data_IF_260578380230
#
_entry.id   IF_260578380230
#
_cell.length_a   1.000
_cell.length_b   1.000
_cell.length_c   1.000
_cell.angle_alpha   90.00
_cell.angle_beta   90.00
_cell.angle_gamma   90.00
#
_symmetry.space_group_name_H-M   'P 1'
#
loop_
_entity.id
_entity.type
_entity.pdbx_description
1 polymer ?
#
# COMPACT_ATOMS: atom_id res chain seq x y z
N UNK A 1 8.90 -39.85 13.32
CA UNK A 1 10.18 -38.48 13.93
C UNK A 1 10.12 -37.72 12.77
N UNK A 2 10.07 -38.24 11.27
CA UNK A 2 10.70 -37.80 10.30
C UNK A 2 10.09 -36.69 9.63
N UNK A 3 8.42 -36.54 10.02
CA UNK A 3 7.58 -35.75 9.86
C UNK A 3 7.34 -34.41 10.69
N UNK A 4 8.22 -34.24 12.29
CA UNK A 4 8.41 -33.42 12.78
C UNK A 4 9.65 -32.65 12.26
N UNK A 5 10.34 -33.55 11.22
CA UNK A 5 11.61 -32.66 10.85
C UNK A 5 11.04 -31.65 9.62
N UNK A 6 10.42 -32.48 8.93
CA UNK A 6 9.72 -31.96 7.71
C UNK A 6 8.90 -30.56 7.91
N UNK A 7 8.57 -30.85 9.25
CA UNK A 7 7.05 -29.94 9.96
C UNK A 7 8.24 -28.39 10.38
N UNK A 8 9.66 -28.49 11.12
CA UNK A 8 10.23 -27.91 11.48
C UNK A 8 11.22 -27.23 10.44
N UNK A 9 11.72 -27.83 9.14
CA UNK A 9 11.77 -27.39 8.27
C UNK A 9 11.31 -26.06 7.53
N UNK A 10 9.76 -26.56 7.13
CA UNK A 10 9.15 -25.65 6.81
C UNK A 10 9.03 -24.54 7.53
N UNK A 11 8.16 -24.80 8.99
CA UNK A 11 9.04 -23.31 9.47
C UNK A 11 9.76 -22.69 9.55
N UNK A 12 11.12 -23.10 9.90
CA UNK A 12 12.51 -22.67 9.62
C UNK A 12 12.84 -21.78 8.54
N UNK A 13 12.23 -22.38 7.28
CA UNK A 13 12.32 -21.51 5.89
C UNK A 13 11.58 -20.11 5.95
N UNK A 14 10.68 -20.09 6.75
CA UNK A 14 9.19 -18.99 7.00
C UNK A 14 10.60 -18.66 7.86
N UNK A 15 10.53 -18.64 8.72
CA UNK A 15 11.32 -17.89 9.87
C UNK A 15 12.59 -17.23 9.34
N UNK A 16 13.26 -17.98 8.48
CA UNK A 16 14.26 -16.78 7.86
C UNK A 16 14.09 -16.05 6.84
N UNK A 17 13.18 -16.05 6.48
CA UNK A 17 12.28 -15.37 5.77
C UNK A 17 11.46 -13.75 6.11
N UNK A 18 10.95 -14.24 7.22
CA UNK A 18 10.26 -13.18 8.24
C UNK A 18 11.80 -12.28 8.71
N UNK A 19 12.86 -13.05 9.45
CA UNK A 19 13.93 -12.70 9.96
C UNK A 19 14.72 -11.80 8.84
N UNK A 20 14.78 -12.17 7.12
CA UNK A 20 15.59 -11.21 6.08
C UNK A 20 14.16 -10.35 6.18
N UNK A 21 13.43 -10.03 6.30
CA UNK A 21 12.35 -9.42 6.11
C UNK A 21 12.26 -8.19 6.72
N UNK A 22 12.58 -7.87 8.27
CA UNK A 22 12.48 -7.67 9.37
C UNK A 22 13.69 -6.76 9.49
N UNK A 23 14.34 -5.88 9.31
CA UNK A 23 16.00 -5.88 10.26
C UNK A 23 16.09 -5.50 11.03
N UNK A 24 15.11 -4.48 12.16
CA UNK A 24 15.08 -4.15 13.29
C UNK A 24 13.97 -4.37 13.78
N UNK A 25 14.58 -5.24 15.16
CA UNK A 25 14.18 -5.78 16.14
C UNK A 25 13.41 -7.38 15.39
N UNK A 26 13.81 -8.17 14.79
CA UNK A 26 12.90 -9.07 13.76
C UNK A 26 12.50 -10.15 14.75
N UNK A 27 12.89 -10.31 16.23
CA UNK A 27 12.57 -11.58 16.62
C UNK A 27 11.47 -10.92 17.51
N UNK A 28 11.36 -9.89 18.25
CA UNK A 28 10.25 -8.92 18.37
C UNK A 28 8.93 -9.05 17.80
N UNK A 29 9.22 -8.55 16.79
CA UNK A 29 8.46 -8.51 15.49
C UNK A 29 7.53 -9.76 15.07
N UNK A 30 8.25 -11.01 15.36
CA UNK A 30 7.55 -12.07 14.98
C UNK A 30 7.06 -12.24 16.56
N UNK A 31 7.48 -12.47 17.67
CA UNK A 31 7.08 -13.09 19.02
C UNK A 31 5.60 -12.49 18.80
N UNK A 32 5.63 -10.73 18.40
CA UNK A 32 4.42 -10.22 19.00
C UNK A 32 3.22 -10.37 17.98
N UNK A 33 3.30 -10.82 16.76
CA UNK A 33 2.45 -10.59 15.60
C UNK A 33 1.86 -12.13 15.37
N UNK A 34 0.74 -12.36 15.65
CA UNK A 34 0.12 -13.63 15.47
C UNK A 34 -0.11 -13.74 14.12
N UNK A 35 -0.51 -13.13 13.17
CA UNK A 35 0.09 -13.55 11.54
C UNK A 35 1.20 -13.99 11.25
N UNK A 36 2.35 -13.23 12.32
CA UNK A 36 3.75 -14.20 11.80
C UNK A 36 3.78 -15.35 12.37
N UNK A 37 3.21 -15.73 13.22
CA UNK A 37 2.78 -17.18 13.46
C UNK A 37 1.99 -17.81 12.75
N UNK A 38 0.61 -17.51 12.16
CA UNK A 38 0.33 -18.33 11.42
C UNK A 38 0.68 -18.63 9.73
N UNK A 39 1.97 -17.37 9.38
CA UNK A 39 2.48 -17.72 8.50
C UNK A 39 3.57 -18.76 8.81
N UNK A 40 4.22 -18.71 10.02
CA UNK A 40 5.62 -20.12 10.08
C UNK A 40 4.69 -21.34 10.14
N UNK A 41 3.41 -21.66 10.94
CA UNK A 41 2.46 -22.53 10.78
C UNK A 41 1.82 -22.81 10.21
N UNK A 42 1.70 -22.78 8.55
CA UNK A 42 0.82 -22.62 7.47
C UNK A 42 2.46 -23.13 6.68
N UNK A 43 3.39 -22.55 6.90
CA UNK A 43 4.65 -23.32 6.21
C UNK A 43 5.03 -24.66 6.60
N UNK A 44 4.96 -24.76 8.48
CA UNK A 44 4.85 -26.33 8.61
C UNK A 44 3.94 -27.03 7.89
N UNK A 45 2.87 -26.77 8.18
CA UNK A 45 2.41 -27.94 7.95
C UNK A 45 1.83 -27.33 6.40
N UNK A 46 2.45 -27.13 5.45
CA UNK A 46 2.18 -27.56 3.92
C UNK A 46 3.52 -28.70 3.65
N UNK A 47 4.67 -28.23 4.47
CA UNK A 47 5.78 -29.54 4.38
C UNK A 47 5.44 -30.82 5.29
N UNK A 48 4.36 -30.83 6.04
CA UNK A 48 3.83 -32.17 6.42
C UNK A 48 2.64 -32.60 5.27
N UNK A 49 2.26 -31.70 4.21
CA UNK A 49 1.44 -32.19 3.36
C UNK A 49 2.18 -32.80 2.36
N UNK A 50 3.21 -32.25 2.07
CA UNK A 50 4.24 -32.62 0.93
C UNK A 50 5.02 -33.59 1.56
N UNK A 51 5.29 -33.86 2.56
CA UNK A 51 5.79 -34.98 2.75
C UNK A 51 4.93 -36.39 3.27
N UNK A 52 3.89 -35.78 3.51
CA UNK A 52 2.37 -36.94 3.55
C UNK A 52 2.24 -37.38 2.11
N UNK A 53 2.54 -36.78 0.86
CA UNK A 53 2.03 -37.03 -0.40
C UNK A 53 3.43 -37.92 -1.13
N UNK A 54 4.47 -37.38 -0.66
CA UNK A 54 5.66 -38.06 -0.73
C UNK A 54 6.11 -39.74 -0.02
N UNK A 55 5.18 -39.97 0.63
CA UNK A 55 5.38 -41.38 1.29
C UNK A 55 4.18 -42.17 0.49
N UNK A 56 3.23 -41.48 0.30
CA UNK A 56 2.16 -41.92 -0.57
C UNK A 56 1.96 -42.58 -2.10
N UNK A 57 2.81 -41.47 -2.32
CA UNK A 57 3.50 -41.72 -4.00
C UNK A 57 4.27 -42.47 -4.17
N UNK A 58 4.18 -43.12 -5.22
CA UNK A 58 4.81 -44.60 -5.91
C UNK A 58 6.07 -43.66 -6.01
N UNK A 59 6.63 -42.51 -6.43
CA UNK A 59 7.67 -41.79 -6.56
C UNK A 59 8.86 -42.61 -5.38
N UNK A 60 8.75 -43.00 -4.63
CA UNK A 60 9.65 -43.49 -3.60
C UNK A 60 9.96 -44.80 -4.01
N UNK A 61 8.99 -45.21 -4.63
CA UNK A 61 9.10 -46.96 -4.99
C UNK A 61 10.19 -47.55 -6.42
N UNK A 62 10.38 -46.89 -7.26
CA UNK A 62 11.25 -47.18 -8.03
C UNK A 62 12.97 -46.53 -7.77
N UNK A 63 13.68 -47.65 -7.36
CA UNK A 63 15.26 -47.69 -6.92
C UNK A 63 15.51 -46.80 -6.31
N UNK A 64 15.38 -45.48 -5.98
CA UNK A 64 16.19 -44.48 -5.52
C UNK A 64 15.82 -45.05 -3.37
N UNK A 65 16.89 -45.55 -3.14
CA UNK A 65 17.32 -45.43 -1.55
C UNK A 65 17.38 -44.19 -1.11
N UNK A 66 15.96 -43.14 -1.04
CA UNK A 66 16.50 -41.90 -0.46
C UNK A 66 16.36 -42.10 0.87
N UNK A 67 16.90 -41.68 1.55
CA UNK A 67 17.10 -41.65 3.37
C UNK A 67 15.58 -41.03 3.89
N UNK A 68 14.70 -41.22 4.84
CA UNK A 68 13.73 -41.05 5.38
C UNK A 68 13.96 -39.74 5.82
N UNK A 69 15.21 -39.18 6.20
CA UNK A 69 16.10 -37.96 6.08
C UNK A 69 16.08 -36.93 5.14
N UNK A 70 16.61 -37.17 4.50
CA UNK A 70 16.34 -36.48 2.76
C UNK A 70 15.20 -36.65 2.13
N UNK A 71 13.65 -37.46 2.54
CA UNK A 71 12.62 -37.14 2.35
C UNK A 71 11.84 -35.71 3.50
N UNK A 72 12.62 -36.20 4.34
CA UNK A 72 11.74 -34.88 5.88
C UNK A 72 12.58 -33.45 4.75
N UNK A 73 13.66 -33.50 4.35
CA UNK A 73 14.38 -32.28 3.94
C UNK A 73 13.57 -32.04 2.31
N UNK A 74 13.73 -32.74 1.89
CA UNK A 74 12.98 -32.41 0.55
C UNK A 74 11.49 -31.83 0.72
N UNK A 75 10.66 -32.48 1.25
CA UNK A 75 9.42 -32.20 1.66
C UNK A 75 9.56 -30.17 2.51
N UNK A 76 10.10 -30.64 3.76
CA UNK A 76 10.18 -29.00 3.85
C UNK A 76 10.74 -27.97 2.87
N UNK A 77 11.96 -28.04 1.77
CA UNK A 77 12.04 -27.21 0.76
C UNK A 77 11.47 -27.11 0.01
N UNK A 78 10.26 -28.17 -0.81
CA UNK A 78 10.13 -28.33 -1.75
C UNK A 78 8.37 -27.17 -1.45
N UNK A 79 7.94 -28.06 0.07
CA UNK A 79 6.51 -26.81 0.41
C UNK A 79 6.98 -25.43 0.83
N UNK A 80 8.19 -24.99 0.57
CA UNK A 80 8.23 -23.26 0.47
C UNK A 80 8.39 -23.16 -0.69
N UNK A 81 9.20 -24.15 -1.76
CA UNK A 81 8.82 -23.74 -3.24
C UNK A 81 7.64 -23.30 -3.74
N UNK A 82 6.25 -24.39 -3.50
CA UNK A 82 5.12 -24.06 -3.95
C UNK A 82 4.72 -23.41 -3.29
N UNK A 83 4.90 -22.82 -2.04
CA UNK A 83 3.89 -21.94 -1.56
C UNK A 83 4.42 -20.63 -2.08
N UNK A 84 5.56 -20.52 -2.53
CA UNK A 84 6.21 -19.24 -3.21
C UNK A 84 5.99 -19.26 -4.97
N UNK A 85 5.31 -20.39 -5.10
CA UNK A 85 4.84 -20.59 -6.77
C UNK A 85 3.81 -19.96 -7.46
N UNK A 86 3.47 -19.34 -8.36
CA UNK A 86 2.88 -18.09 -9.16
C UNK A 86 2.67 -19.06 -10.49
N UNK A 87 1.43 -19.71 -10.44
CA UNK A 87 1.50 -20.58 -11.32
C UNK A 87 0.78 -19.73 -12.42
N UNK A 88 -0.20 -18.78 -12.08
CA UNK A 88 -0.33 -17.65 -12.97
C UNK A 88 0.01 -16.31 -12.97
N UNK A 89 0.21 -15.30 -13.96
CA UNK A 89 0.26 -14.05 -13.81
C UNK A 89 -0.89 -13.45 -14.57
N UNK A 90 -2.18 -12.96 -14.09
CA UNK A 90 -3.11 -11.99 -14.76
C UNK A 90 -2.27 -10.38 -14.72
N UNK A 91 -2.90 -9.91 -15.51
CA UNK A 91 -2.60 -8.19 -15.97
C UNK A 91 -4.08 -7.56 -15.74
N UNK A 92 -4.41 -6.72 -14.93
CA UNK A 92 -5.79 -6.34 -14.14
C UNK A 92 -5.25 -4.70 -14.11
N UNK A 93 -5.28 -4.09 -15.61
CA UNK A 93 -4.82 -2.92 -15.62
C UNK A 93 -3.06 -2.59 -15.87
N UNK A 94 -2.67 -1.53 -15.03
CA UNK A 94 -1.04 -1.57 -15.37
C UNK A 94 -0.40 -2.66 -13.80
N UNK A 95 -1.53 -2.95 -13.04
CA UNK A 95 -0.97 -3.91 -12.00
C UNK A 95 -1.00 -5.56 -12.04
N UNK A 96 0.45 -6.14 -12.13
CA UNK A 96 0.80 -7.77 -12.55
C UNK A 96 -0.08 -8.35 -11.30
N UNK A 97 -1.24 -9.02 -11.32
CA UNK A 97 -1.43 -9.99 -10.24
C UNK A 97 -1.02 -11.10 -10.60
N UNK A 98 -0.41 -11.71 -9.81
CA UNK A 98 -0.24 -13.18 -9.78
C UNK A 98 -1.20 -13.90 -8.98
N UNK A 99 -1.99 -15.08 -9.75
CA UNK A 99 -2.93 -16.07 -9.24
C UNK A 99 -1.96 -17.51 -8.32
N UNK A 100 -2.00 -17.67 -7.17
CA UNK A 100 -1.39 -19.25 -7.19
C UNK A 100 -1.47 -19.10 -5.52
N UNK A 101 -0.61 -20.17 -4.99
CA UNK A 101 -0.58 -19.90 -3.15
C UNK A 101 0.10 -18.81 -2.92
N UNK A 102 1.02 -18.26 -3.82
CA UNK A 102 1.92 -17.00 -3.26
C UNK A 102 1.26 -16.30 -2.76
N UNK A 103 -0.08 -15.85 -3.55
CA UNK A 103 -0.95 -14.66 -3.50
C UNK A 103 -1.56 -14.81 -2.15
N UNK A 104 -1.71 -15.98 -1.16
CA UNK A 104 -1.95 -16.28 -0.01
C UNK A 104 -0.81 -15.85 0.77
N UNK A 105 0.31 -16.17 0.67
CA UNK A 105 1.85 -15.30 1.29
C UNK A 105 1.96 -14.67 1.49
N UNK A 106 1.68 -13.74 0.06
CA UNK A 106 2.00 -12.26 -0.40
C UNK A 106 0.76 -11.36 0.68
N UNK A 107 -0.37 -11.86 0.37
CA UNK A 107 -1.38 -11.04 1.32
C UNK A 107 -0.84 -11.25 2.78
N UNK A 108 -0.80 -12.45 3.06
CA UNK A 108 -0.37 -12.69 4.92
C UNK A 108 1.13 -12.12 5.55
N UNK A 109 1.90 -11.64 3.90
CA UNK A 109 2.97 -10.53 4.53
C UNK A 109 2.58 -9.53 4.37
N UNK A 110 1.85 -8.56 3.40
CA UNK A 110 1.01 -7.53 3.50
C UNK A 110 0.16 -7.16 5.23
N UNK A 111 -0.54 -8.11 5.63
CA UNK A 111 -1.00 -7.94 7.05
C UNK A 111 0.28 -7.97 7.88
N UNK A 112 0.99 -8.73 7.95
CA UNK A 112 2.20 -8.14 8.70
C UNK A 112 3.07 -6.95 8.96
N UNK A 113 3.32 -6.56 7.45
CA UNK A 113 3.74 -5.23 7.62
C UNK A 113 3.13 -4.28 7.93
N UNK A 114 1.61 -4.09 7.18
CA UNK A 114 0.79 -3.04 8.19
C UNK A 114 0.47 -3.31 9.40
N UNK A 115 1.13 -3.98 10.16
CA UNK A 115 0.46 -3.91 11.87
C UNK A 115 1.86 -3.64 12.26
N UNK A 116 3.35 -4.27 11.61
CA UNK A 116 4.34 -3.71 12.09
C UNK A 116 4.29 -2.24 12.12
N UNK A 117 4.07 -1.43 10.84
CA UNK A 117 4.05 0.16 10.70
C UNK A 117 3.25 0.44 11.07
N UNK A 118 2.13 -0.06 11.79
CA UNK A 118 1.22 0.74 12.77
C UNK A 118 1.68 0.64 14.30
N UNK A 119 2.27 -0.22 14.47
CA UNK A 119 3.08 -0.34 16.05
C UNK A 119 4.21 0.46 15.90
N UNK A 120 5.61 0.10 15.06
CA UNK A 120 6.43 1.23 14.84
C UNK A 120 5.63 3.12 15.11
N UNK A 121 4.29 3.06 14.16
CA UNK A 121 4.11 4.97 13.86
C UNK A 121 3.89 4.84 15.34
N UNK A 122 2.98 4.12 16.16
CA UNK A 122 2.50 4.78 17.26
C UNK A 122 4.35 4.80 18.73
N UNK A 123 4.64 3.89 18.16
CA UNK A 123 6.07 3.73 19.39
C UNK A 123 6.95 4.86 18.90
N UNK A 124 7.21 5.74 17.32
CA UNK A 124 7.60 7.16 17.02
C UNK A 124 7.03 8.08 17.64
N UNK A 125 5.51 8.05 17.57
CA UNK A 125 4.52 9.42 18.08
C UNK A 125 5.23 9.34 19.73
N UNK A 126 4.82 8.38 20.33
CA UNK A 126 5.52 7.86 21.87
C UNK A 126 6.63 8.83 22.07
N UNK A 127 7.15 8.01 21.58
CA UNK A 127 8.61 8.99 21.40
C UNK A 127 9.06 10.60 21.35
N UNK A 128 8.12 10.99 20.60
CA UNK A 128 8.62 11.86 20.04
C UNK A 128 7.71 13.32 21.09
N UNK A 129 6.50 12.96 21.23
CA UNK A 129 5.72 13.77 22.14
C UNK A 129 6.58 13.59 23.93
N UNK A 130 6.66 12.46 24.15
CA UNK A 130 7.66 12.19 25.03
C UNK A 130 8.50 13.41 25.65
N UNK A 131 9.43 13.03 24.46
CA UNK A 131 10.85 13.95 24.29
C UNK A 131 10.78 15.59 23.87
N UNK A 132 9.51 15.54 23.00
CA UNK A 132 9.55 17.11 22.34
C UNK A 132 8.65 17.88 23.18
N UNK A 133 8.04 17.46 23.81
CA UNK A 133 7.09 18.38 25.06
C UNK A 133 7.01 18.96 25.46
N UNK A 134 7.15 20.33 25.14
CA UNK A 134 7.21 21.57 25.69
C UNK A 134 8.56 22.08 25.36
N UNK A 135 8.90 21.83 23.95
CA UNK A 135 10.11 22.16 23.59
C UNK A 135 9.81 23.50 22.43
N UNK A 136 10.61 24.52 23.00
CA UNK A 136 10.39 25.55 22.19
C UNK A 136 10.62 25.67 20.58
N UNK A 137 9.68 26.10 19.53
CA UNK A 137 10.10 25.11 18.24
C UNK A 137 11.66 26.35 17.61
N UNK A 138 11.25 27.53 17.68
CA UNK A 138 12.57 28.19 16.73
C UNK A 138 13.83 28.18 17.48
N UNK A 139 13.99 28.06 18.78
CA UNK A 139 15.25 27.79 19.19
C UNK A 139 15.72 26.35 19.26
N UNK A 140 14.56 25.16 19.30
CA UNK A 140 14.61 24.00 18.65
C UNK A 140 15.34 23.89 17.70
N UNK A 141 14.47 24.11 16.40
CA UNK A 141 15.31 24.06 14.80
C UNK A 141 16.78 24.33 14.70
N UNK A 142 17.55 25.52 15.45
CA UNK A 142 18.63 26.34 15.37
C UNK A 142 19.67 25.12 15.81
N UNK A 143 19.29 24.87 17.09
CA UNK A 143 20.36 23.47 17.78
C UNK A 143 20.56 22.64 17.18
N UNK A 144 18.97 21.95 17.05
CA UNK A 144 18.96 20.80 15.93
C UNK A 144 19.40 20.63 14.90
N UNK A 145 19.71 21.39 14.17
CA UNK A 145 20.45 21.86 12.71
C UNK A 145 22.38 21.89 13.22
N UNK A 146 22.43 22.21 14.26
CA UNK A 146 23.65 22.70 14.73
C UNK A 146 24.32 21.58 14.75
N UNK A 147 23.49 20.63 15.75
CA UNK A 147 24.24 19.43 16.48
C UNK A 147 23.98 18.43 15.35
N UNK A 148 23.31 18.29 14.47
CA UNK A 148 23.22 16.97 13.31
C UNK A 148 24.72 17.37 12.87
N UNK A 149 24.42 18.87 11.74
CA UNK A 149 25.79 18.76 11.15
C UNK A 149 26.92 18.89 11.73
N UNK A 150 27.31 19.07 13.29
CA UNK A 150 28.01 19.31 13.71
C UNK A 150 28.61 17.65 14.22
N UNK A 151 27.52 16.63 14.39
CA UNK A 151 28.01 14.97 15.24
C UNK A 151 28.68 14.27 13.81
N UNK A 152 27.91 14.64 12.20
CA UNK A 152 27.72 13.79 11.25
C UNK A 152 29.48 14.33 10.53
N UNK A 153 29.95 13.72 10.57
CA UNK A 153 31.55 13.30 10.12
C UNK A 153 31.47 13.46 8.66
N UNK A 154 30.59 13.11 7.87
CA UNK A 154 29.95 12.53 6.10
C UNK A 154 28.78 12.66 6.03
N UNK A 155 28.46 13.91 6.25
CA UNK A 155 26.52 14.03 6.14
C UNK A 155 27.01 14.69 4.80
N UNK A 156 26.65 13.73 3.75
CA UNK A 156 26.33 14.73 2.13
C UNK A 156 25.56 15.87 1.73
N UNK A 157 26.22 16.07 1.08
CA UNK A 157 25.19 17.84 0.59
C UNK A 157 24.24 17.46 -0.06
N UNK A 158 23.66 16.41 -0.27
CA UNK A 158 21.72 16.00 -0.47
C UNK A 158 21.72 15.72 0.47
N UNK A 159 21.59 15.24 1.87
CA UNK A 159 21.04 14.95 3.20
C UNK A 159 21.38 16.54 3.81
N UNK A 160 22.25 17.29 3.57
CA UNK A 160 22.16 18.37 4.27
C UNK A 160 20.64 19.49 3.67
N UNK A 161 20.89 19.63 2.54
CA UNK A 161 19.59 20.38 1.71
C UNK A 161 18.51 19.83 1.88
N UNK A 162 18.26 18.17 2.01
CA UNK A 162 16.84 17.62 2.28
C UNK A 162 16.60 18.06 3.85
N UNK A 163 17.63 18.03 4.90
CA UNK A 163 16.93 18.15 6.10
C UNK A 163 16.30 19.96 6.23
N UNK A 164 17.61 20.09 5.90
CA UNK A 164 17.42 22.06 5.99
C UNK A 164 15.53 22.52 5.19
N UNK A 165 15.36 21.52 4.00
CA UNK A 165 14.03 21.39 3.36
C UNK A 165 13.28 21.25 3.93
N UNK A 166 13.19 19.49 4.77
CA UNK A 166 11.65 19.54 5.39
C UNK A 166 11.81 20.56 7.24
N UNK A 167 13.23 20.66 7.59
CA UNK A 167 12.83 21.93 8.54
C UNK A 167 12.14 23.11 8.24
N UNK A 168 12.24 23.70 6.88
CA UNK A 168 11.82 25.04 6.24
C UNK A 168 10.07 24.73 6.14
N UNK A 169 10.12 23.16 5.10
CA UNK A 169 8.35 23.06 5.29
C UNK A 169 7.64 23.24 6.86
N UNK A 170 7.91 22.74 8.05
CA UNK A 170 7.78 22.68 9.10
C UNK A 170 7.37 24.05 9.42
N UNK A 171 8.49 24.70 9.16
CA UNK A 171 8.40 26.93 9.51
C UNK A 171 7.45 26.93 8.94
N UNK A 172 6.85 26.73 7.54
CA UNK A 172 6.56 27.45 6.65
C UNK A 172 4.47 27.10 7.17
N UNK A 173 4.61 26.29 7.37
CA UNK A 173 3.22 25.35 8.16
C UNK A 173 2.36 26.42 9.32
N UNK A 174 0.94 26.56 8.83
CA UNK A 174 0.12 26.93 9.72
C UNK A 174 -0.20 26.29 10.71
N UNK A 175 0.86 25.73 11.64
CA UNK A 175 0.38 24.89 12.75
C UNK A 175 0.90 25.56 14.00
N UNK A 176 0.13 25.12 15.24
CA UNK A 176 0.70 25.70 16.46
C UNK A 176 2.17 25.24 16.91
N UNK A 177 2.95 26.16 17.47
CA UNK A 177 4.42 26.05 17.84
C UNK A 177 4.54 24.59 18.55
N UNK A 178 4.18 24.31 19.26
CA UNK A 178 4.31 22.61 20.02
C UNK A 178 3.96 21.82 18.72
N UNK A 179 3.40 21.74 17.93
CA UNK A 179 3.06 20.91 17.12
C UNK A 179 4.25 20.65 16.04
N UNK A 180 4.63 21.97 15.51
CA UNK A 180 6.11 22.17 14.91
C UNK A 180 7.36 21.45 15.31
N UNK A 181 7.21 21.20 16.98
CA UNK A 181 8.08 20.93 17.82
C UNK A 181 8.26 19.39 17.81
N UNK A 182 7.09 18.63 17.70
CA UNK A 182 7.13 17.28 17.17
C UNK A 182 7.28 17.03 15.95
N UNK A 183 6.84 17.89 14.93
CA UNK A 183 7.27 17.68 13.59
C UNK A 183 9.19 17.52 13.36
N UNK A 184 9.38 18.43 14.07
CA UNK A 184 11.36 18.82 14.20
C UNK A 184 11.56 17.55 15.03
N UNK A 185 10.86 16.80 16.03
CA UNK A 185 11.15 15.59 16.61
C UNK A 185 11.20 14.21 15.38
N UNK A 186 10.10 14.33 14.84
CA UNK A 186 9.88 13.53 13.32
C UNK A 186 10.91 13.67 12.67
N UNK A 187 11.64 14.60 12.25
CA UNK A 187 12.07 14.84 10.97
C UNK A 187 13.82 14.40 11.83
N UNK A 188 14.26 14.60 13.07
CA UNK A 188 15.60 14.25 13.55
C UNK A 188 15.40 12.53 13.99
N UNK A 189 14.47 12.36 14.50
CA UNK A 189 14.68 10.56 14.36
C UNK A 189 14.18 9.40 13.31
N UNK A 190 14.01 10.11 11.98
CA UNK A 190 14.24 9.66 10.83
C UNK A 190 15.74 9.70 10.36
N UNK A 191 16.55 11.11 10.72
CA UNK A 191 17.89 11.44 10.40
C UNK A 191 18.75 10.56 10.90
N UNK A 192 18.35 10.45 12.49
CA UNK A 192 19.41 10.37 13.63
C UNK A 192 18.81 8.96 14.55
N UNK A 193 17.73 8.58 14.58
CA UNK A 193 17.39 7.84 15.52
C UNK A 193 17.16 7.76 16.74
N UNK A 194 16.49 7.25 17.22
CA UNK A 194 15.75 7.50 18.68
C UNK A 194 17.17 8.14 19.76
N UNK A 195 17.99 7.20 19.74
CA UNK A 195 19.37 7.72 20.91
C UNK A 195 19.49 9.02 20.51
N UNK A 196 20.07 9.09 19.12
CA UNK A 196 20.10 11.02 18.80
C UNK A 196 19.17 11.91 19.97
N UNK A 197 17.82 11.63 18.84
CA UNK A 197 16.62 12.74 19.32
C UNK A 197 16.72 12.17 21.15
N UNK A 198 16.87 11.96 21.60
CA UNK A 198 16.34 11.16 23.44
C UNK A 198 17.71 12.69 23.66
N UNK A 199 18.96 12.36 23.17
CA UNK A 199 19.97 12.86 24.12
C UNK A 199 20.34 14.45 23.15
N UNK A 200 19.92 14.64 21.88
CA UNK A 200 19.44 16.13 22.01
C UNK A 200 18.79 17.18 22.73
N UNK A 201 17.28 16.04 22.71
CA UNK A 201 16.06 16.59 23.39
C UNK A 201 16.22 17.31 24.45
N UNK A 202 17.20 16.89 25.55
CA UNK A 202 17.74 17.08 26.77
C UNK A 202 18.45 18.46 26.64
N UNK A 203 18.54 18.72 25.50
CA UNK A 203 19.53 20.33 25.42
C UNK A 203 18.51 21.16 24.90
N UNK A 204 17.31 20.89 24.34
CA UNK A 204 17.01 21.83 23.42
C UNK A 204 15.88 22.43 24.58
N UNK A 205 15.88 23.91 24.17
CA UNK A 205 14.88 25.34 24.89
C UNK A 205 13.60 24.24 25.52
N UNK A 206 13.67 24.66 26.41
CA UNK A 206 11.89 24.69 26.68
C UNK A 206 11.07 25.80 26.38
N UNK A 207 10.13 25.83 26.22
CA UNK A 207 9.14 26.91 26.91
C UNK A 207 8.59 27.24 28.52
N UNK A 208 9.01 28.12 28.58
CA UNK A 208 8.63 28.59 30.36
C UNK A 208 7.30 28.70 30.61
N UNK A 209 6.49 27.32 30.88
CA UNK A 209 5.49 27.06 30.97
C UNK A 209 4.92 27.39 32.20
N UNK A 210 3.89 28.37 32.52
CA UNK A 210 3.26 28.63 33.31
C UNK A 210 2.06 27.17 33.83
N UNK A 211 2.11 26.59 35.31
CA UNK A 211 1.32 25.54 34.93
C UNK A 211 0.00 25.39 34.33
N UNK A 212 0.07 24.54 33.65
CA UNK A 212 -1.13 23.48 32.87
C UNK A 212 -1.34 22.23 32.84
N UNK A 213 -2.12 21.59 33.19
CA UNK A 213 -2.69 20.32 33.23
C UNK A 213 -1.92 19.52 32.35
N UNK A 214 -1.40 18.32 32.40
CA UNK A 214 -0.91 17.24 31.49
C UNK A 214 -2.23 16.41 30.97
N UNK A 215 -2.51 16.38 29.49
CA UNK A 215 -3.55 15.41 29.06
C UNK A 215 -2.62 13.74 29.04
N UNK A 216 -3.32 13.31 29.79
CA UNK A 216 -2.88 11.83 30.34
C UNK A 216 -3.35 11.33 28.89
N UNK A 217 -2.86 11.14 27.88
CA UNK A 217 -2.74 9.95 26.88
C UNK A 217 -2.83 8.61 27.51
N UNK A 218 -3.41 7.80 27.61
CA UNK A 218 -3.89 6.45 28.06
C UNK A 218 -4.08 5.64 27.23
N UNK A 219 -2.31 5.43 26.60
CA UNK A 219 -1.90 3.97 25.60
C UNK A 219 -2.95 2.87 25.89
N UNK A 220 -3.48 2.54 26.84
CA UNK A 220 -4.18 1.51 27.49
C UNK A 220 -5.86 1.37 26.66
N UNK A 221 -6.08 2.79 26.34
CA UNK A 221 -7.49 2.54 26.16
C UNK A 221 -8.01 2.37 24.84
N UNK A 222 -6.79 1.91 23.81
CA UNK A 222 -7.02 1.34 22.87
C UNK A 222 -7.36 0.09 22.26
N UNK A 223 -7.04 -0.83 23.15
CA UNK A 223 -7.36 -2.23 23.37
C UNK A 223 -8.64 -2.76 23.93
N UNK A 224 -9.21 -1.90 24.35
CA UNK A 224 -10.79 -2.56 24.94
C UNK A 224 -11.81 -1.66 24.06
N UNK A 225 -12.67 -2.14 23.55
CA UNK A 225 -13.78 -2.10 22.53
C UNK A 225 -14.60 -2.83 23.52
N UNK A 226 -15.30 -2.71 24.63
CA UNK A 226 -16.52 -3.06 24.80
C UNK A 226 -17.73 -2.02 24.54
N UNK A 227 -18.52 -1.87 23.57
CA UNK A 227 -20.14 -1.77 23.46
C UNK A 227 -20.15 -0.38 23.86
N UNK A 228 -18.81 0.81 23.41
CA UNK A 228 -19.79 2.30 23.92
C UNK A 228 -19.46 2.87 22.44
N UNK A 229 -21.14 3.20 22.16
CA UNK A 229 -21.16 4.46 20.88
C UNK A 229 -20.53 5.58 21.65
N UNK A 230 -19.32 5.79 20.78
CA UNK A 230 -18.23 6.45 20.38
C UNK A 230 -18.43 7.31 19.08
N UNK A 231 -18.92 8.39 18.91
CA UNK A 231 -19.18 9.29 17.77
C UNK A 231 -17.70 9.54 17.72
N UNK A 232 -17.18 8.85 16.56
CA UNK A 232 -15.82 8.48 15.82
C UNK A 232 -15.59 9.61 14.97
N UNK A 233 -14.26 10.55 15.34
CA UNK A 233 -13.34 11.13 14.93
C UNK A 233 -12.52 10.69 14.17
N UNK A 234 -13.00 10.45 12.55
CA UNK A 234 -11.99 9.14 11.85
C UNK A 234 -11.10 10.22 11.18
N UNK A 235 -9.76 10.38 11.81
CA UNK A 235 -8.37 10.37 11.23
C UNK A 235 -7.54 8.44 10.84
N UNK A 236 -7.14 8.81 9.62
CA UNK A 236 -6.33 8.09 8.64
C UNK A 236 -6.96 6.58 7.96
N UNK A 237 -7.03 6.31 8.42
CA UNK A 237 -7.81 5.05 7.63
C UNK A 237 -9.20 4.90 7.01
N UNK A 238 -10.30 5.53 7.74
CA UNK A 238 -11.52 5.89 7.07
C UNK A 238 -11.83 6.66 5.96
N UNK A 239 -10.77 7.22 5.41
CA UNK A 239 -10.92 8.23 4.40
C UNK A 239 -11.27 7.16 2.95
N UNK A 240 -10.32 6.18 2.53
CA UNK A 240 -10.86 5.42 1.16
C UNK A 240 -12.42 4.61 1.64
N UNK A 241 -12.73 4.28 2.77
CA UNK A 241 -14.11 3.11 3.06
C UNK A 241 -14.74 4.69 3.19
N UNK A 242 -14.82 5.54 3.34
CA UNK A 242 -15.93 6.95 3.38
C UNK A 242 -16.21 7.35 2.42
N UNK A 243 -14.96 7.59 1.21
CA UNK A 243 -14.98 7.69 -0.04
C UNK A 243 -16.06 6.83 -0.79
N UNK A 244 -15.38 5.59 -0.65
CA UNK A 244 -16.42 4.08 -1.41
C UNK A 244 -17.43 4.25 -0.95
N UNK A 245 -17.96 4.08 0.22
CA UNK A 245 -19.73 4.72 0.24
C UNK A 245 -20.52 5.70 -0.16
N UNK A 246 -19.66 6.76 -0.16
CA UNK A 246 -20.68 7.83 -1.26
C UNK A 246 -20.57 7.85 -2.29
N UNK A 247 -19.36 7.13 -2.87
CA UNK A 247 -19.50 6.91 -4.09
C UNK A 247 -20.16 5.91 -4.95
N UNK A 248 -20.31 4.25 -4.14
CA UNK A 248 -21.46 3.42 -4.22
C UNK A 248 -22.35 4.55 -3.86
N UNK A 249 -22.55 5.41 -3.12
CA UNK A 249 -24.66 5.63 -2.98
C UNK A 249 -24.91 6.49 -3.94
N UNK A 250 -23.81 7.18 -4.37
CA UNK A 250 -24.36 8.36 -5.58
C UNK A 250 -24.42 7.46 -6.86
N UNK A 251 -23.27 6.65 -7.24
CA UNK A 251 -22.95 5.97 -8.59
C UNK A 251 -23.50 4.85 -9.00
N UNK A 252 -24.22 4.01 -8.01
CA UNK A 252 -25.02 2.27 -8.19
C UNK A 252 -26.34 3.07 -9.33
N UNK A 253 -26.21 2.21 -10.01
CA UNK A 253 -26.67 2.42 -11.28
C UNK A 253 -26.92 3.40 -11.75
N UNK A 254 -25.47 4.41 -12.03
CA UNK A 254 -25.81 5.66 -12.74
C UNK A 254 -25.20 5.35 -14.38
N UNK A 255 -25.85 5.82 -15.46
CA UNK A 255 -24.54 4.96 -16.78
C UNK A 255 -23.54 5.58 -16.90
N UNK A 256 -22.67 4.53 -17.64
CA UNK A 256 -20.96 5.48 -17.43
C UNK A 256 -21.13 6.67 -18.73
N UNK A 257 -21.83 6.59 -19.62
CA UNK A 257 -21.90 7.47 -20.47
C UNK A 257 -21.93 8.95 -19.47
N UNK A 258 -23.23 9.19 -18.56
CA UNK A 258 -24.03 10.31 -17.83
C UNK A 258 -22.74 10.52 -16.71
N UNK A 259 -22.13 9.59 -16.44
CA UNK A 259 -21.01 10.17 -15.55
C UNK A 259 -19.62 10.82 -16.23
N UNK A 260 -19.42 10.46 -17.64
CA UNK A 260 -18.23 10.33 -18.12
C UNK A 260 -18.67 12.11 -18.21
N UNK A 261 -19.81 12.34 -19.18
CA UNK A 261 -20.02 13.70 -19.60
C UNK A 261 -20.12 14.76 -18.48
N UNK A 262 -20.63 14.61 -17.46
CA UNK A 262 -20.30 14.90 -16.06
C UNK A 262 -19.24 15.80 -15.82
N UNK A 263 -18.34 14.06 -15.74
CA UNK A 263 -17.09 14.99 -15.30
C UNK A 263 -16.01 15.68 -16.11
N UNK A 264 -16.22 15.19 -17.89
CA UNK A 264 -15.63 16.50 -18.27
C UNK A 264 -16.47 17.78 -18.88
N UNK A 265 -17.50 18.13 -18.32
CA UNK A 265 -17.70 19.21 -18.08
C UNK A 265 -17.20 19.97 -16.77
N UNK A 266 -17.18 19.48 -15.90
CA UNK A 266 -16.50 19.66 -14.45
C UNK A 266 -14.60 20.50 -14.79
N UNK A 267 -14.17 19.22 -15.92
CA UNK A 267 -13.10 19.45 -16.25
C UNK A 267 -12.64 20.61 -17.17
N UNK A 268 -13.43 20.51 -18.04
CA UNK A 268 -13.68 22.12 -18.56
C UNK A 268 -14.23 23.62 -18.43
N UNK A 269 -14.92 23.55 -17.55
CA UNK A 269 -15.06 24.53 -16.44
C UNK A 269 -14.44 24.80 -16.16
N UNK A 270 -13.17 24.09 -15.01
CA UNK A 270 -12.44 24.39 -14.51
C UNK A 270 -13.09 24.36 -12.98
N UNK A 271 -13.66 23.73 -12.88
CA UNK A 271 -14.46 22.97 -11.42
C UNK A 271 -13.82 22.22 -10.83
N UNK A 272 -13.50 21.09 -11.69
CA UNK A 272 -12.61 19.86 -11.61
C UNK A 272 -11.29 19.93 -11.75
N UNK A 273 -10.22 19.93 -10.71
CA UNK A 273 -8.98 19.92 -10.90
C UNK A 273 -8.40 21.41 -10.70
N UNK A 274 -7.40 21.89 -9.55
CA UNK A 274 -6.90 23.49 -9.06
C UNK A 274 -5.74 24.06 -10.27
N UNK A 275 -5.60 23.35 -11.46
CA UNK A 275 -4.90 24.19 -12.00
C UNK A 275 -4.48 22.86 -12.95
N UNK A 276 -3.85 23.66 -14.57
CA UNK A 276 -4.19 22.75 -16.29
C UNK A 276 -3.49 21.46 -15.69
N UNK A 277 -1.88 20.97 -14.90
CA UNK A 277 -1.48 20.63 -15.02
C UNK A 277 -2.24 19.07 -14.18
N UNK A 278 -2.96 19.32 -13.44
CA UNK A 278 -4.05 18.57 -12.91
C UNK A 278 -5.00 17.84 -13.27
N UNK A 279 -5.65 18.82 -14.11
CA UNK A 279 -6.84 18.46 -15.09
C UNK A 279 -6.06 17.68 -16.13
N UNK A 280 -5.44 18.06 -16.71
CA UNK A 280 -4.96 17.09 -17.81
C UNK A 280 -4.34 15.66 -16.97
N UNK A 281 -3.62 15.90 -15.96
CA UNK A 281 -3.36 14.04 -15.13
C UNK A 281 -4.70 13.56 -14.99
N UNK A 282 -6.26 14.05 -14.92
CA UNK A 282 -7.50 13.41 -14.61
C UNK A 282 -7.55 12.87 -15.92
N UNK A 283 -7.66 13.89 -17.24
CA UNK A 283 -7.93 13.26 -18.08
C UNK A 283 -7.49 12.32 -18.78
N UNK A 284 -6.05 11.93 -18.28
CA UNK A 284 -5.13 10.88 -18.84
C UNK A 284 -5.81 9.84 -18.51
N UNK A 285 -5.91 9.99 -16.67
CA UNK A 285 -6.60 8.77 -15.62
C UNK A 285 -7.49 8.69 -16.66
N UNK A 286 -8.61 9.39 -16.66
CA UNK A 286 -10.35 8.72 -17.48
C UNK A 286 -9.97 8.37 -18.23
N UNK A 287 -9.40 8.94 -19.53
CA UNK A 287 -8.70 7.70 -20.62
C UNK A 287 -8.36 6.27 -20.29
N UNK A 288 -7.65 6.30 -19.23
CA UNK A 288 -7.17 4.84 -18.88
C UNK A 288 -8.12 4.20 -18.56
N UNK A 289 -8.89 4.26 -17.31
CA UNK A 289 -10.00 3.85 -16.63
C UNK A 289 -11.22 3.34 -17.85
N UNK A 290 -11.84 4.35 -18.84
CA UNK A 290 -12.64 4.12 -19.82
C UNK A 290 -12.13 2.96 -20.99
N UNK A 291 -10.43 3.14 -21.55
CA UNK A 291 -9.73 2.24 -22.32
C UNK A 291 -9.61 0.46 -21.37
N UNK A 292 -10.27 0.29 -19.86
CA UNK A 292 -9.95 -0.84 -19.65
C UNK A 292 -11.67 -2.01 -20.55
N UNK A 293 -11.07 -3.00 -20.91
CA UNK A 293 -11.76 -3.86 -21.92
C UNK A 293 -12.32 -4.55 -21.41
N UNK A 294 -11.81 -4.62 -20.16
CA UNK A 294 -12.21 -6.42 -19.15
C UNK A 294 -12.72 -5.73 -17.81
N UNK A 295 -12.87 -4.59 -18.04
CA UNK A 295 -13.58 -3.71 -16.63
C UNK A 295 -15.27 -3.98 -17.08
N UNK A 296 -15.93 -4.02 -16.11
CA UNK A 296 -17.43 -4.01 -16.42
C UNK A 296 -17.97 -2.71 -16.49
N UNK A 297 -18.81 -2.01 -16.84
CA UNK A 297 -19.29 -0.64 -16.76
C UNK A 297 -19.23 -0.16 -15.76
N UNK A 298 -20.34 -0.99 -14.56
CA UNK A 298 -19.76 -0.46 -13.15
C UNK A 298 -18.92 -0.09 -12.53
N UNK A 299 -17.65 -1.02 -12.64
CA UNK A 299 -16.35 -1.26 -12.50
C UNK A 299 -15.77 0.25 -12.77
N UNK A 300 -16.11 0.81 -14.15
CA UNK A 300 -15.47 1.63 -14.59
C UNK A 300 -16.46 3.18 -14.37
N UNK A 301 -17.53 3.06 -14.10
CA UNK A 301 -18.43 4.10 -12.95
C UNK A 301 -17.87 4.16 -11.84
N UNK A 302 -17.22 2.98 -11.06
CA UNK A 302 -17.17 3.13 -9.77
C UNK A 302 -15.72 4.03 -9.75
N UNK A 303 -14.69 3.49 -10.30
CA UNK A 303 -12.80 3.76 -10.58
C UNK A 303 -13.38 5.59 -11.14
N UNK A 304 -14.25 5.66 -12.06
CA UNK A 304 -13.67 6.93 -12.75
C UNK A 304 -14.66 7.94 -11.14
N UNK A 305 -15.65 7.58 -10.48
CA UNK A 305 -16.37 8.23 -9.25
C UNK A 305 -15.11 8.59 -8.11
N UNK A 306 -14.21 6.97 -7.78
CA UNK A 306 -13.06 7.18 -7.11
C UNK A 306 -12.34 8.68 -7.30
N UNK A 307 -11.41 8.66 -8.83
CA UNK A 307 -10.67 9.48 -9.42
C UNK A 307 -11.33 11.05 -9.28
N UNK A 308 -12.44 11.09 -9.32
CA UNK A 308 -13.08 12.63 -9.01
C UNK A 308 -12.49 13.03 -7.46
N UNK A 309 -13.35 11.80 -6.98
CA UNK A 309 -13.46 11.69 -5.53
C UNK A 309 -12.40 12.52 -4.67
N UNK A 310 -11.35 11.93 -5.08
CA UNK A 310 -9.80 11.80 -4.64
C UNK A 310 -9.23 13.72 -4.55
N UNK A 311 -10.46 14.48 -5.27
CA UNK A 311 -9.59 15.83 -5.08
C UNK A 311 -10.84 16.45 -4.82
N UNK A 312 -11.92 16.18 -4.63
CA UNK A 312 -13.09 17.18 -3.76
C UNK A 312 -13.46 16.55 -2.22
N UNK A 313 -13.85 17.05 -1.45
CA UNK A 313 -14.93 16.71 -0.27
C UNK A 313 -16.01 15.72 -0.99
N UNK A 314 -16.64 15.45 0.27
CA UNK A 314 -17.76 13.93 -0.30
C UNK A 314 -19.00 15.22 -0.08
N UNK A 315 -18.74 16.31 0.11
CA UNK A 315 -19.77 17.40 -0.07
C UNK A 315 -20.10 18.18 -1.64
N UNK A 316 -18.95 18.38 -2.00
CA UNK A 316 -19.09 19.09 -3.46
C UNK A 316 -19.03 17.79 -4.40
N UNK A 317 -18.69 16.82 -3.96
CA UNK A 317 -19.29 15.39 -5.07
C UNK A 317 -20.43 14.91 -4.71
N UNK A 318 -21.13 15.04 -3.39
CA UNK A 318 -22.59 14.66 -3.71
C UNK A 318 -23.20 16.21 -4.78
N UNK A 319 -22.89 17.47 -4.10
CA UNK A 319 -23.37 18.19 -5.27
C UNK A 319 -23.79 18.67 -6.48
N UNK A 320 -22.74 17.91 -7.41
CA UNK A 320 -22.42 17.81 -9.15
C UNK A 320 -23.01 16.44 -9.66
N UNK A 321 -23.41 15.53 -8.51
CA UNK A 321 -23.47 13.87 -8.68
C UNK A 321 -24.65 13.16 -8.45
N UNK A 322 -25.14 14.39 -7.34
CA UNK A 322 -26.77 13.74 -6.65
C UNK A 322 -28.06 13.55 -7.91
N UNK A 323 -27.67 14.47 -8.81
CA UNK A 323 -28.88 14.52 -9.69
C UNK A 323 -28.64 13.51 -10.67
N UNK A 324 -27.77 13.12 -11.16
CA UNK A 324 -27.75 11.88 -12.20
C UNK A 324 -28.07 10.65 -11.69
N UNK A 325 -28.57 10.64 -10.65
CA UNK A 325 -29.55 9.51 -10.41
C UNK A 325 -30.75 10.00 -10.66
N UNK A 326 -31.68 10.81 -10.51
CA UNK A 326 -32.55 11.24 -10.39
C UNK A 326 -33.15 12.11 -11.71
N UNK A 327 -32.64 11.94 -12.90
CA UNK A 327 -32.72 12.04 -14.38
C UNK A 327 -32.65 10.38 -14.95
N UNK A 328 -32.76 9.55 -14.00
CA UNK A 328 -33.02 7.89 -14.76
C UNK A 328 -35.01 7.70 -14.21
N UNK A 329 -35.32 7.23 -15.61
CA UNK A 329 -37.00 6.85 -15.39
C UNK A 329 -36.55 5.81 -13.74
N UNK A 330 -37.54 5.60 -13.08
CA UNK A 330 -37.28 4.78 -12.01
C UNK A 330 -36.98 3.18 -12.38
N UNK A 331 -36.00 2.14 -12.08
CA UNK A 331 -35.99 1.05 -12.33
C UNK A 331 -37.39 0.50 -11.70
N UNK A 332 -37.87 -0.21 -12.58
CA UNK A 332 -39.19 -1.38 -12.36
C UNK A 332 -37.88 -2.21 -11.65
N UNK A 333 -38.11 -2.25 -10.28
CA UNK A 333 -37.80 -3.42 -9.51
C UNK A 333 -38.71 -4.84 -9.65
N UNK A 334 -38.08 -5.00 -11.01
CA UNK A 334 -38.83 -6.94 -11.01
C UNK A 334 -37.91 -7.74 -10.02
N UNK A 335 -38.76 -7.71 -9.01
CA UNK A 335 -38.46 -8.91 -7.90
C UNK A 335 -39.36 -10.04 -8.95
N UNK A 336 -38.91 -11.35 -9.18
CA UNK A 336 -39.23 -12.25 -9.33
C UNK A 336 -38.83 -12.71 -11.08
N UNK A 337 -37.73 -13.68 -11.77
CA UNK A 337 -38.52 -14.92 -11.14
C UNK A 337 -38.75 -15.72 -12.10
N UNK A 338 -38.27 -16.68 -12.80
CA UNK A 338 -39.05 -17.21 -14.43
C UNK A 338 -38.59 -16.57 -15.11
N UNK A 339 -38.51 -17.38 -15.89
CA UNK A 339 -38.25 -17.52 -17.54
C UNK A 339 -37.60 -19.11 -18.23
N UNK A 340 -38.36 -19.92 -17.76
CA UNK A 340 -38.45 -21.16 -19.05
C UNK A 340 -38.62 -20.21 -20.14
N UNK A 341 -38.23 -20.94 -21.05
CA UNK A 341 -38.26 -21.25 -22.58
C UNK A 341 -38.06 -19.97 -23.74
N UNK A 342 -37.42 -20.73 -24.53
CA UNK A 342 -37.94 -19.52 -26.27
C UNK A 342 -37.86 -18.42 -26.53
N UNK A 343 -37.03 -18.25 -27.44
CA UNK A 343 -36.86 -18.92 -29.02
C UNK A 343 -35.67 -17.51 -29.74
N UNK A 344 -35.28 -18.84 -30.12
CA UNK A 344 -34.05 -18.12 -30.98
C UNK A 344 -34.41 -17.18 -32.44
N UNK A 345 -33.77 -16.10 -32.47
CA UNK A 345 -33.86 -15.51 -33.46
C UNK A 345 -32.35 -15.00 -34.21
N UNK A 346 -32.29 -16.24 -35.23
CA UNK A 346 -31.05 -16.36 -36.32
C UNK A 346 -30.85 -15.07 -37.06
N UNK A 347 -30.01 -14.26 -36.38
CA UNK A 347 -29.80 -12.97 -37.44
C UNK A 347 -28.31 -13.00 -38.28
N UNK A 348 -28.62 -13.71 -39.47
CA UNK A 348 -27.44 -13.96 -40.43
C UNK A 348 -26.45 -12.83 -40.14
N UNK A 349 -25.19 -12.24 -40.36
CA UNK A 349 -24.40 -10.62 -40.87
C UNK A 349 -23.75 -11.34 -41.89
N UNK A 350 -23.95 -11.05 -43.32
CA UNK A 350 -23.06 -11.38 -44.41
C UNK A 350 -21.31 -10.66 -44.05
N UNK A 351 -20.26 -11.99 -44.27
CA UNK A 351 -19.21 -11.08 -44.15
C UNK A 351 -18.45 -10.67 -45.19
N UNK A 352 -18.44 -9.52 -45.44
CA UNK A 352 -17.69 -8.40 -46.49
C UNK A 352 -16.35 -8.02 -46.06
N UNK A 353 -15.61 -9.26 -46.52
CA UNK A 353 -14.26 -9.00 -46.74
C UNK A 353 -13.58 -7.34 -47.31
N UNK A 354 -12.60 -6.98 -46.43
CA UNK A 354 -12.33 -5.85 -46.70
C UNK A 354 -10.25 -6.15 -46.30
N UNK A 355 -9.49 -6.81 -46.85
CA UNK A 355 -8.55 -6.90 -46.85
C UNK A 355 -7.55 -5.70 -47.77
N UNK A 356 -7.31 -4.16 -47.17
CA UNK A 356 -6.87 -3.89 -47.54
C UNK A 356 -6.38 -2.27 -46.89
N UNK A 357 -5.82 -2.52 -45.87
CA UNK A 357 -4.94 -1.42 -45.53
C UNK A 357 -3.82 -1.78 -44.23
N UNK A 358 -2.50 -2.12 -44.81
CA UNK A 358 -1.54 -2.40 -43.60
C UNK A 358 -0.71 -1.54 -44.21
N UNK A 359 -0.06 -0.32 -43.36
CA UNK A 359 0.97 0.59 -43.70
C UNK A 359 2.18 0.04 -43.59
N UNK A 360 3.10 -0.12 -44.26
CA UNK A 360 5.17 -0.80 -44.22
C UNK A 360 5.54 0.08 -43.02
N UNK A 361 6.08 -0.74 -42.58
CA UNK A 361 7.02 -0.01 -41.18
C UNK A 361 8.25 0.17 -41.69
N UNK A 362 8.64 1.89 -41.42
CA UNK A 362 9.72 2.29 -42.07
C UNK A 362 11.22 1.46 -41.04
N UNK A 363 12.18 1.98 -41.35
CA UNK A 363 13.41 1.88 -40.74
C UNK A 363 13.34 2.79 -39.26
N UNK A 364 13.89 2.11 -38.44
CA UNK A 364 14.47 2.50 -37.21
C UNK A 364 16.08 3.34 -37.46
N UNK A 365 16.60 4.22 -37.25
CA UNK A 365 17.87 5.32 -37.37
C UNK A 365 18.21 4.21 -35.80
N UNK A 366 19.79 3.53 -36.11
CA UNK A 366 20.63 2.68 -35.56
C UNK A 366 21.12 4.38 -34.13
N UNK A 367 21.00 4.06 -32.74
CA UNK A 367 21.87 5.10 -31.90
C UNK A 367 22.39 4.35 -31.34
N UNK A 368 23.99 4.92 -31.94
CA UNK A 368 25.58 4.96 -31.29
C UNK A 368 25.59 5.58 -30.34
N UNK A 369 26.21 4.75 -29.25
CA UNK A 369 26.32 5.18 -27.86
C UNK A 369 27.52 4.95 -27.75
N UNK A 370 28.52 5.93 -28.10
CA UNK A 370 29.50 6.37 -27.46
C UNK A 370 30.17 6.47 -26.17
N UNK A 371 30.55 5.00 -26.01
CA UNK A 371 31.24 5.23 -24.27
C UNK A 371 32.42 5.71 -23.78
N UNK A 372 32.56 6.92 -23.46
CA UNK A 372 33.81 7.30 -23.19
C UNK A 372 34.72 6.68 -22.19
N UNK A 373 36.28 6.49 -21.85
CA UNK A 373 36.40 5.69 -20.49
C UNK A 373 36.52 5.97 -19.46
N UNK A 374 36.22 5.48 -18.17
CA UNK A 374 36.00 5.52 -17.40
C UNK A 374 37.50 5.53 -16.50
N UNK A 375 37.36 6.69 -15.57
CA UNK A 375 38.40 6.76 -14.62
C UNK A 375 38.95 6.19 -13.64
N UNK A 376 40.58 6.12 -13.60
CA UNK A 376 40.92 5.10 -12.66
C UNK A 376 41.27 5.57 -11.20
N UNK A 377 40.84 4.77 -10.40
CA UNK A 377 40.57 5.23 -9.25
C UNK A 377 42.22 4.81 -8.81
N UNK A 378 42.85 5.99 -7.86
CA UNK A 378 44.06 6.17 -7.57
C UNK A 378 43.74 6.00 -5.87
N UNK A 379 44.18 4.95 -5.08
CA UNK A 379 44.61 4.03 -4.00
C UNK A 379 44.84 5.50 -3.19
N UNK A 380 44.52 5.75 -1.91
CA UNK A 380 45.15 6.36 -0.32
C UNK A 380 43.82 6.11 0.49
#
# INVERSE_FOLDING_TARGET
MDWVLAFAIGMGTALVELLSRYRDEPIKVIATSQFAWVYLLLNGLMALGAHAILLDSELTSTETTTSRLGLSVGSGLSAALVLRARVFTARLGDEQVSIGPGYVVDQLLGIIDAQIDRRRALQRVSIVVEVMDGKDFDGSRIHASTMITGSRQNLSLQDQKDLANQIREVVDRKIPDHEKSYALGFILLDFMGEAFLKAVAEKLPSVEQAPASVPSFNAASITDTGAGVVKSRTWGASLPVQRAKVVRELLTGVPLAALRLRTVELLDSGQLGANEDERLLLRQQIAEILGRREASEEDKVFALGFAVHSLWDSARFRQHFEDLRDGMPPRAVTLDGDESGEELVEVSIDSEDSADDRPKTGEHPAISINAGPLPIAKER
#
